data_IF_263404777321
#
_entry.id   IF_263404777321
#
_cell.length_a   1.000
_cell.length_b   1.000
_cell.length_c   1.000
_cell.angle_alpha   90.00
_cell.angle_beta   90.00
_cell.angle_gamma   90.00
#
_symmetry.space_group_name_H-M   'P 1'
#
loop_
_entity.id
_entity.type
_entity.pdbx_description
1 polymer ?
#
# COMPACT_ATOMS: atom_id res chain seq x y z
N UNK A 1 -46.00 -12.02 16.71
CA UNK A 1 -44.90 -12.44 16.82
C UNK A 1 -44.18 -12.60 16.48
N UNK A 2 -42.75 -11.59 16.69
CA UNK A 2 -41.53 -11.59 16.43
C UNK A 2 -40.27 -12.46 17.42
N UNK A 3 -39.40 -13.77 16.97
CA UNK A 3 -38.64 -14.69 17.85
C UNK A 3 -37.38 -15.13 16.50
N UNK A 4 -36.61 -14.48 16.40
CA UNK A 4 -35.11 -14.44 17.05
C UNK A 4 -34.24 -16.06 16.37
N UNK A 5 -33.41 -15.65 15.23
CA UNK A 5 -32.15 -15.62 15.66
C UNK A 5 -31.26 -16.94 16.18
N UNK A 6 -30.42 -17.52 15.13
CA UNK A 6 -28.93 -16.42 14.63
C UNK A 6 -28.06 -17.96 13.43
N UNK A 7 -26.93 -17.76 13.52
CA UNK A 7 -26.28 -16.82 12.89
C UNK A 7 -25.25 -17.75 11.54
N UNK A 8 -24.98 -17.23 10.41
CA UNK A 8 -24.08 -18.21 9.65
C UNK A 8 -23.62 -17.26 8.26
N UNK A 9 -22.33 -17.00 8.56
CA UNK A 9 -21.56 -15.81 7.74
C UNK A 9 -21.97 -15.86 6.19
N UNK A 10 -21.76 -14.74 5.51
CA UNK A 10 -21.62 -15.05 4.53
C UNK A 10 -20.95 -12.87 3.82
N UNK A 11 -21.54 -12.22 4.69
CA UNK A 11 -21.78 -10.54 4.50
C UNK A 11 -20.68 -9.82 4.57
N UNK A 12 -19.66 -10.27 3.27
CA UNK A 12 -19.63 -8.27 3.69
C UNK A 12 -18.86 -8.51 2.13
N UNK A 13 -19.70 -8.14 1.18
CA UNK A 13 -19.20 -7.23 -0.14
C UNK A 13 -17.42 -7.60 -0.40
N UNK A 14 -16.96 -7.88 -1.36
CA UNK A 14 -15.97 -7.43 -1.93
C UNK A 14 -15.58 -6.13 -1.92
N UNK A 15 -15.65 -4.43 -1.26
CA UNK A 15 -16.02 -3.61 -1.95
C UNK A 15 -14.34 -3.15 -2.58
N UNK A 16 -15.12 -2.91 -3.55
CA UNK A 16 -13.81 -2.39 -4.83
C UNK A 16 -13.43 -1.05 -4.21
N UNK A 17 -12.38 -0.93 -3.43
CA UNK A 17 -12.30 0.02 -1.86
C UNK A 17 -10.77 0.83 -2.57
N UNK A 18 -11.51 1.42 -4.01
CA UNK A 18 -10.09 1.96 -4.63
C UNK A 18 -9.52 2.93 -3.37
N UNK A 19 -8.30 3.29 -3.02
CA UNK A 19 -7.17 3.69 -1.73
C UNK A 19 -6.95 4.66 -2.69
N UNK A 20 -6.79 5.74 -2.23
CA UNK A 20 -6.16 7.19 -2.94
C UNK A 20 -5.52 7.76 -1.40
N UNK A 21 -3.93 8.01 -1.88
CA UNK A 21 -2.95 8.53 -0.49
C UNK A 21 -2.35 9.26 -1.36
N UNK A 22 -2.21 10.58 -1.25
CA UNK A 22 -1.14 11.22 -1.84
C UNK A 22 -1.02 11.58 -3.99
N UNK A 23 -0.07 11.24 -4.86
CA UNK A 23 -0.07 10.69 -5.73
C UNK A 23 -0.49 9.77 -6.40
N UNK A 24 -0.75 8.81 -5.17
CA UNK A 24 -0.88 7.42 -5.38
C UNK A 24 -2.77 7.05 -5.51
N UNK A 25 -3.21 5.90 -6.28
CA UNK A 25 -4.75 5.48 -6.52
C UNK A 25 -4.87 4.25 -6.26
N UNK A 26 -4.95 3.30 -5.32
CA UNK A 26 -4.59 1.58 -5.75
C UNK A 26 -6.25 1.51 -5.78
N UNK A 27 -6.43 0.53 -7.32
CA UNK A 27 -7.65 0.31 -7.44
C UNK A 27 -8.03 -1.28 -7.33
N UNK A 28 -8.00 -2.04 -7.94
CA UNK A 28 -7.91 -3.55 -8.22
C UNK A 28 -6.91 -4.37 -8.06
N UNK A 29 -7.11 -5.67 -8.13
CA UNK A 29 -5.81 -6.57 -7.43
C UNK A 29 -4.85 -6.73 -8.84
N UNK A 30 -4.13 -5.46 -8.75
CA UNK A 30 -2.82 -5.48 -9.37
C UNK A 30 -2.80 -4.17 -10.43
N UNK A 31 -3.89 -3.46 -10.74
CA UNK A 31 -3.82 -1.99 -11.05
C UNK A 31 -3.62 -1.01 -9.79
N UNK A 32 -2.80 0.44 -10.29
CA UNK A 32 -3.10 1.14 -9.53
C UNK A 32 -2.30 2.68 -10.45
N UNK A 33 -2.78 3.43 -9.85
CA UNK A 33 -2.51 4.80 -10.71
C UNK A 33 -1.01 5.31 -9.68
N UNK A 34 -0.10 5.91 -10.42
CA UNK A 34 0.92 6.74 -9.81
C UNK A 34 0.95 7.84 -10.35
N UNK A 35 0.66 9.34 -10.12
CA UNK A 35 1.05 10.22 -10.69
C UNK A 35 -0.09 10.74 -11.60
N UNK A 36 -1.34 10.09 -11.69
CA UNK A 36 -2.40 9.80 -12.89
C UNK A 36 -1.53 8.72 -13.89
N UNK A 37 -0.55 8.02 -13.96
CA UNK A 37 -0.30 6.92 -14.78
C UNK A 37 -0.65 5.35 -14.70
N UNK A 38 -1.69 4.27 -15.41
CA UNK A 38 -1.76 3.59 -14.64
C UNK A 38 -0.48 2.62 -15.28
N UNK A 39 -0.47 1.60 -13.64
CA UNK A 39 0.57 1.21 -13.67
C UNK A 39 0.09 -0.51 -13.26
N UNK A 40 0.87 -1.16 -13.49
CA UNK A 40 0.24 -3.10 -13.08
C UNK A 40 1.14 -3.81 -12.59
N UNK A 41 1.26 -3.96 -11.35
CA UNK A 41 2.13 -4.49 -10.49
C UNK A 41 1.85 -5.89 -10.20
N UNK A 42 2.56 -7.26 -10.01
CA UNK A 42 2.61 -8.20 -9.98
C UNK A 42 1.51 -7.92 -8.25
N UNK A 43 1.04 -9.09 -8.06
CA UNK A 43 -0.26 -9.90 -7.11
C UNK A 43 0.10 -9.28 -5.74
N UNK A 44 1.80 -10.07 -5.66
CA UNK A 44 2.50 -9.57 -4.19
C UNK A 44 2.95 -8.26 -4.16
N UNK A 45 3.14 -7.65 -5.06
CA UNK A 45 4.17 -5.98 -5.10
C UNK A 45 2.83 -5.42 -4.89
N UNK A 46 1.66 -5.75 -5.71
CA UNK A 46 0.83 -4.76 -5.26
C UNK A 46 0.02 -4.80 -3.78
N UNK A 47 -0.02 -5.82 -3.40
CA UNK A 47 -0.67 -6.05 -1.69
C UNK A 47 0.58 -5.05 -1.11
N UNK A 48 1.56 -5.33 -1.19
CA UNK A 48 2.76 -4.49 -0.28
C UNK A 48 2.07 -3.27 -0.46
N UNK A 49 2.31 -2.76 -1.77
CA UNK A 49 1.73 -1.12 -1.85
C UNK A 49 0.21 -0.75 -1.33
N UNK A 50 -0.45 -1.47 -1.70
CA UNK A 50 -1.73 -1.28 -0.84
C UNK A 50 -1.93 -1.38 0.24
N UNK A 51 -0.80 -1.98 1.36
CA UNK A 51 -0.87 -2.10 2.48
C UNK A 51 -0.49 -0.95 3.00
N UNK A 52 0.52 -0.37 2.73
CA UNK A 52 1.56 0.72 2.67
C UNK A 52 0.31 1.88 2.48
N UNK A 53 -0.39 2.01 1.90
CA UNK A 53 -1.27 3.12 1.43
C UNK A 53 -2.25 2.66 2.23
N UNK A 54 -3.13 2.08 2.69
CA UNK A 54 -3.93 1.74 3.47
C UNK A 54 -3.43 2.34 4.94
N UNK A 55 -2.08 1.68 5.44
CA UNK A 55 -1.66 2.31 7.03
C UNK A 55 -1.41 3.98 6.19
N UNK A 56 -1.43 4.71 5.41
CA UNK A 56 -1.79 6.72 5.33
C UNK A 56 -0.30 6.82 5.79
N UNK A 57 0.66 6.29 5.91
CA UNK A 57 2.09 6.71 6.57
C UNK A 57 2.51 6.12 7.79
N UNK A 58 1.51 5.44 8.03
CA UNK A 58 1.99 4.09 9.35
C UNK A 58 3.25 3.41 8.73
N UNK A 59 4.32 3.11 9.43
CA UNK A 59 5.46 1.96 9.48
C UNK A 59 4.58 0.69 9.68
N UNK A 60 4.55 -0.37 8.78
CA UNK A 60 4.45 -1.63 9.07
C UNK A 60 5.72 -2.47 8.83
N UNK A 61 5.70 -3.45 9.89
CA UNK A 61 7.26 -4.02 9.90
C UNK A 61 6.76 -5.39 9.30
N UNK A 62 8.26 -6.19 8.75
CA UNK A 62 8.07 -6.57 7.61
C UNK A 62 7.36 -8.30 7.74
N UNK A 63 6.75 -8.45 9.19
CA UNK A 63 6.40 -9.59 10.09
C UNK A 63 5.04 -9.26 9.01
N UNK A 64 4.45 -8.12 9.63
CA UNK A 64 2.92 -7.24 9.29
C UNK A 64 2.33 -7.52 7.90
N UNK A 65 3.69 -7.54 7.15
CA UNK A 65 3.64 -7.29 5.92
C UNK A 65 3.18 -8.69 5.17
N UNK A 66 4.29 -9.35 5.44
CA UNK A 66 4.14 -11.27 5.87
C UNK A 66 2.55 -11.61 5.86
N UNK A 67 2.28 -11.19 7.21
CA UNK A 67 1.08 -12.14 7.01
C UNK A 67 0.08 -11.19 6.66
N UNK A 68 0.07 -9.97 6.11
CA UNK A 68 -1.00 -9.18 5.13
C UNK A 68 -0.93 -10.08 4.19
N UNK A 69 -0.04 -10.69 3.81
CA UNK A 69 0.49 -11.37 2.43
C UNK A 69 -0.14 -12.78 2.61
N UNK A 70 -0.89 -13.49 3.71
CA UNK A 70 -1.44 -14.59 3.85
C UNK A 70 -0.22 -15.56 4.26
N UNK A 71 1.47 -15.08 4.55
CA UNK A 71 2.26 -15.73 5.06
C UNK A 71 2.86 -16.56 3.17
N UNK A 72 2.28 -15.68 2.60
CA UNK A 72 2.79 -16.72 1.32
C UNK A 72 4.28 -16.35 0.57
N UNK A 73 4.59 -15.51 1.89
CA UNK A 73 6.02 -14.41 1.87
C UNK A 73 6.63 -14.57 3.01
N UNK A 74 7.65 -14.81 2.80
CA UNK A 74 8.97 -14.67 4.20
C UNK A 74 9.04 -13.07 4.01
N UNK A 75 9.63 -13.08 5.24
CA UNK A 75 9.85 -11.46 6.07
C UNK A 75 11.21 -10.98 5.19
N UNK A 76 11.60 -11.37 5.17
CA UNK A 76 13.27 -11.64 3.93
C UNK A 76 12.82 -11.19 2.98
N UNK A 77 12.11 -11.75 2.14
CA UNK A 77 11.63 -11.41 0.54
C UNK A 77 10.99 -10.25 0.78
N UNK A 78 10.15 -9.75 1.45
CA UNK A 78 10.05 -8.13 1.45
C UNK A 78 10.66 -7.10 1.09
N UNK A 79 12.18 -7.16 1.86
CA UNK A 79 12.95 -6.06 1.39
C UNK A 79 12.95 -6.09 -0.14
N UNK A 80 13.47 -7.47 -1.04
CA UNK A 80 13.73 -7.77 -2.18
C UNK A 80 12.52 -6.95 -2.99
N UNK A 81 11.11 -7.29 -2.83
CA UNK A 81 9.33 -6.80 -3.08
C UNK A 81 9.91 -5.73 -3.21
N UNK A 82 10.06 -4.69 -1.81
CA UNK A 82 10.08 -3.10 -1.63
C UNK A 82 10.53 -2.91 -3.03
N UNK A 83 11.82 -3.38 -3.20
CA UNK A 83 13.16 -2.99 -4.11
C UNK A 83 12.78 -2.80 -5.43
N UNK A 84 11.88 -4.20 -5.88
CA UNK A 84 11.30 -4.05 -7.18
C UNK A 84 10.55 -3.30 -7.25
N UNK A 85 9.57 -3.23 -6.15
CA UNK A 85 8.52 -1.92 -6.70
C UNK A 85 8.87 -0.49 -6.63
N UNK A 86 9.67 -0.30 -5.47
CA UNK A 86 10.65 1.28 -6.23
C UNK A 86 11.25 1.58 -7.51
N UNK A 87 11.77 0.08 -8.33
CA UNK A 87 12.51 0.12 -9.21
C UNK A 87 11.22 0.41 -10.22
N UNK A 88 10.08 -0.10 -10.21
CA UNK A 88 9.08 -0.04 -11.24
C UNK A 88 8.81 1.23 -10.70
N UNK A 89 8.31 2.46 -9.81
CA UNK A 89 7.50 3.66 -9.55
C UNK A 89 8.97 4.52 -9.98
N UNK A 90 10.45 3.89 -10.24
CA UNK A 90 11.26 5.14 -10.77
C UNK A 90 11.81 4.87 -12.17
N UNK A 91 11.00 4.35 -12.76
CA UNK A 91 10.70 4.01 -13.76
C UNK A 91 9.46 5.42 -14.70
N UNK A 92 8.67 5.76 -14.15
CA UNK A 92 7.75 6.24 -14.05
C UNK A 92 8.12 7.98 -13.34
N UNK A 93 8.92 7.83 -12.33
CA UNK A 93 9.72 8.97 -11.57
C UNK A 93 11.12 8.83 -11.23
N UNK A 94 11.70 9.02 -11.22
CA UNK A 94 13.73 8.81 -11.13
C UNK A 94 13.95 9.05 -9.79
N UNK A 95 12.79 10.30 -9.04
CA UNK A 95 13.63 10.74 -7.76
C UNK A 95 12.29 10.11 -6.84
N UNK A 96 11.75 9.04 -7.58
CA UNK A 96 10.91 8.20 -6.06
C UNK A 96 11.57 7.73 -5.11
N UNK A 97 10.88 8.26 -3.96
CA UNK A 97 11.38 8.22 -2.85
C UNK A 97 10.45 7.87 -1.33
N UNK A 98 9.32 7.58 -1.95
CA UNK A 98 8.10 7.92 -1.10
C UNK A 98 7.94 6.57 -0.25
N UNK A 99 8.45 5.25 -0.51
CA UNK A 99 8.91 4.04 0.35
C UNK A 99 9.44 4.46 1.10
N UNK A 100 9.65 4.82 2.40
CA UNK A 100 10.75 5.15 3.89
C UNK A 100 10.72 4.23 4.71
N UNK A 101 12.07 3.07 4.29
CA UNK A 101 12.58 2.24 5.49
C UNK A 101 12.48 2.91 6.90
N UNK A 102 12.17 2.56 8.05
CA UNK A 102 12.41 2.55 9.46
C UNK A 102 13.46 2.19 10.24
N UNK A 103 14.37 2.87 10.14
CA UNK A 103 15.64 1.94 10.56
C UNK A 103 15.07 1.38 11.76
N UNK A 104 15.64 0.65 12.87
CA UNK A 104 15.99 -0.42 13.57
C UNK A 104 14.94 -1.30 13.76
N UNK A 105 13.09 -0.99 12.92
CA UNK A 105 12.40 -1.99 13.09
C UNK A 105 11.58 -2.55 12.33
N UNK A 106 12.63 -2.79 10.80
CA UNK A 106 12.44 -3.58 9.75
C UNK A 106 11.24 -3.08 9.37
N UNK A 107 11.02 -2.40 9.24
CA UNK A 107 9.56 -1.48 9.15
C UNK A 107 9.54 -0.26 7.48
N UNK A 108 8.38 -0.65 6.93
CA UNK A 108 8.41 0.67 5.79
C UNK A 108 7.05 1.07 6.20
N UNK A 109 7.23 2.72 5.14
CA UNK A 109 6.06 3.54 5.70
C UNK A 109 5.99 3.97 4.10
N UNK A 110 4.67 4.59 3.83
CA UNK A 110 4.88 5.08 2.47
C UNK A 110 4.80 6.81 3.09
N UNK A 111 5.74 7.18 2.42
CA UNK A 111 5.68 8.88 3.28
C UNK A 111 5.61 10.00 1.87
N UNK A 112 4.30 10.26 1.46
CA UNK A 112 4.04 11.35 0.42
C UNK A 112 4.11 12.11 0.75
N UNK A 113 5.63 12.80 0.56
CA UNK A 113 5.94 14.07 0.62
C UNK A 113 5.29 14.85 -0.62
N UNK A 114 3.58 16.00 0.12
CA UNK A 114 2.95 16.66 -1.01
C UNK A 114 4.00 18.07 -0.79
N UNK A 115 4.44 17.76 -1.43
CA UNK A 115 5.50 19.00 -2.47
C UNK A 115 4.39 20.36 -3.20
N UNK A 116 3.77 20.88 -2.15
CA UNK A 116 3.78 22.12 -2.30
C UNK A 116 3.39 23.04 -1.26
N UNK A 117 4.36 23.13 -0.09
CA UNK A 117 3.69 24.37 1.03
C UNK A 117 3.64 25.04 -0.03
N UNK A 118 3.01 25.80 -0.59
CA UNK A 118 2.69 27.19 -1.18
C UNK A 118 2.91 28.23 0.16
N UNK A 119 4.10 28.65 0.34
CA UNK A 119 4.04 29.53 1.34
C UNK A 119 3.45 30.63 1.10
N UNK A 120 2.62 31.52 1.20
CA UNK A 120 1.84 32.15 1.37
C UNK A 120 2.71 33.64 2.29
N UNK A 121 3.72 34.38 1.74
CA UNK A 121 4.39 35.22 2.02
C UNK A 121 3.14 36.36 2.36
N UNK A 122 2.91 36.59 3.59
CA UNK A 122 2.25 38.13 3.75
C UNK A 122 2.78 39.51 4.54
#
# INVERSE_FOLDING_TARGET
MPNQTCPHCGEQLVEDTKIAYGNIIVEDRGVLYFQGERLELPRVQHQIVEALIAARGRALTRSYLAEWLDGDVFDQSISVYVGRVRSTFREIDPDFDQIVSVRGFAAYKWEFKSGRGHRVTH
#
